data_IF_609939320251
#
_entry.id   IF_609939320251
#
_cell.length_a   1.000
_cell.length_b   1.000
_cell.length_c   1.000
_cell.angle_alpha   90.00
_cell.angle_beta   90.00
_cell.angle_gamma   90.00
#
_symmetry.space_group_name_H-M   'P 1'
#
loop_
_entity.id
_entity.type
_entity.pdbx_description
1 polymer ?
#
# COMPACT_ATOMS: atom_id res chain seq x y z
N UNK A 1 -3.23 -15.86 -22.88
CA UNK A 1 -2.89 -15.51 -21.38
C UNK A 1 -3.33 -14.12 -21.32
N UNK A 2 -4.25 -14.29 -20.22
CA UNK A 2 -5.10 -13.02 -19.94
C UNK A 2 -4.19 -12.07 -19.23
N UNK A 3 -4.83 -10.41 -19.19
CA UNK A 3 -3.70 -9.63 -19.05
C UNK A 3 -3.77 -9.20 -17.11
N UNK A 4 -4.59 -9.84 -16.70
CA UNK A 4 -5.10 -9.81 -15.11
C UNK A 4 -4.22 -10.98 -14.68
N UNK A 5 -4.03 -12.16 -15.18
CA UNK A 5 -3.31 -13.52 -15.15
C UNK A 5 -1.78 -12.87 -14.68
N UNK A 6 -1.45 -12.23 -15.98
CA UNK A 6 0.14 -11.16 -16.15
C UNK A 6 0.67 -10.71 -14.87
N UNK A 7 -0.60 -9.60 -14.87
CA UNK A 7 -0.19 -8.86 -13.60
C UNK A 7 -0.14 -9.68 -12.17
N UNK A 8 -0.86 -10.19 -12.06
CA UNK A 8 -0.95 -11.33 -11.05
C UNK A 8 0.00 -11.99 -10.52
N UNK A 9 1.02 -12.57 -11.63
CA UNK A 9 1.77 -13.40 -11.71
C UNK A 9 3.53 -12.17 -11.50
N UNK A 10 3.44 -10.84 -12.19
CA UNK A 10 4.32 -9.94 -11.91
C UNK A 10 4.00 -9.63 -10.23
N UNK A 11 2.87 -9.20 -9.85
CA UNK A 11 2.39 -8.55 -8.14
C UNK A 11 3.25 -9.85 -7.42
N UNK A 12 3.44 -11.47 -8.16
CA UNK A 12 3.92 -12.21 -6.99
C UNK A 12 5.31 -12.27 -7.46
N UNK A 13 6.30 -12.27 -8.08
CA UNK A 13 7.41 -12.24 -8.67
C UNK A 13 7.82 -10.60 -7.76
N UNK A 14 7.19 -10.14 -7.99
CA UNK A 14 7.79 -8.45 -7.45
C UNK A 14 7.92 -8.66 -5.52
N UNK A 15 7.22 -9.55 -4.94
CA UNK A 15 7.10 -9.65 -3.77
C UNK A 15 7.86 -10.70 -3.19
N UNK A 16 8.16 -11.52 -4.09
CA UNK A 16 9.21 -12.63 -3.91
C UNK A 16 10.46 -11.69 -3.71
N UNK A 17 10.96 -10.85 -4.75
CA UNK A 17 12.26 -10.77 -5.13
C UNK A 17 12.54 -9.15 -3.99
N UNK A 18 11.26 -8.96 -3.54
CA UNK A 18 11.47 -7.98 -2.27
C UNK A 18 12.07 -8.65 -0.85
N UNK A 19 10.91 -9.51 -0.87
CA UNK A 19 11.38 -10.91 0.07
C UNK A 19 12.95 -11.39 0.44
N UNK A 20 13.60 -11.86 -0.75
CA UNK A 20 14.83 -12.07 -1.33
C UNK A 20 15.76 -11.00 -0.93
N UNK A 21 15.58 -9.74 -1.60
CA UNK A 21 16.34 -8.94 -0.84
C UNK A 21 16.10 -8.17 0.11
N UNK A 22 15.29 -8.47 0.99
CA UNK A 22 15.29 -7.98 2.19
C UNK A 22 16.01 -9.15 3.54
N UNK A 23 15.91 -10.31 3.08
CA UNK A 23 16.74 -11.07 3.73
C UNK A 23 18.46 -11.29 3.60
N UNK A 24 18.64 -11.07 2.27
CA UNK A 24 20.02 -10.76 1.82
C UNK A 24 20.38 -9.09 2.71
N UNK A 25 19.33 -8.09 2.70
CA UNK A 25 20.09 -6.82 3.40
C UNK A 25 20.08 -7.05 4.59
N UNK A 26 19.29 -8.22 5.41
CA UNK A 26 19.38 -8.33 6.87
C UNK A 26 20.55 -8.93 6.99
N UNK A 27 20.98 -10.11 6.50
CA UNK A 27 21.85 -10.83 6.70
C UNK A 27 23.09 -9.97 6.91
N UNK A 28 23.34 -9.36 5.78
CA UNK A 28 24.59 -7.89 5.25
C UNK A 28 24.42 -7.34 6.54
N UNK A 29 23.85 -6.77 6.91
CA UNK A 29 23.23 -5.67 8.21
C UNK A 29 23.91 -6.44 9.44
N UNK A 30 23.29 -7.67 9.56
CA UNK A 30 23.99 -8.36 10.93
C UNK A 30 25.67 -9.06 10.89
N UNK A 31 26.10 -9.43 9.66
CA UNK A 31 27.56 -9.36 9.45
C UNK A 31 28.77 -8.19 9.21
N UNK A 32 27.90 -6.80 9.15
CA UNK A 32 27.98 -5.61 9.03
C UNK A 32 28.35 -5.22 11.04
N UNK A 33 27.16 -5.38 11.28
CA UNK A 33 27.41 -4.90 12.94
C UNK A 33 27.96 -6.19 13.41
N UNK A 34 28.43 -7.40 13.67
CA UNK A 34 28.70 -8.41 14.23
C UNK A 34 30.57 -8.11 13.80
N UNK A 35 30.86 -7.28 12.44
CA UNK A 35 32.38 -7.06 12.64
C UNK A 35 32.98 -6.46 13.53
N UNK A 36 32.36 -5.36 13.92
CA UNK A 36 32.45 -3.75 14.64
C UNK A 36 32.44 -4.44 16.13
N UNK A 37 32.54 -5.44 16.76
CA UNK A 37 32.63 -6.63 18.15
C UNK A 37 33.84 -7.61 18.10
N UNK A 38 34.94 -6.39 17.91
CA UNK A 38 36.37 -7.00 17.73
C UNK A 38 36.74 -8.36 18.92
N UNK A 39 36.30 -7.72 20.20
CA UNK A 39 37.01 -8.28 21.10
C UNK A 39 36.38 -9.86 21.21
N UNK A 40 34.88 -10.18 20.39
CA UNK A 40 34.48 -11.32 19.57
C UNK A 40 35.26 -12.27 19.12
N UNK A 41 34.97 -13.82 19.11
CA UNK A 41 35.34 -14.87 18.35
C UNK A 41 34.72 -15.02 17.34
N UNK A 42 35.39 -15.72 15.90
CA UNK A 42 34.26 -15.66 15.15
C UNK A 42 33.11 -16.52 14.66
N UNK A 43 33.06 -17.71 15.93
CA UNK A 43 31.77 -18.53 16.78
C UNK A 43 30.85 -17.56 16.88
N UNK A 44 31.02 -16.58 18.00
CA UNK A 44 30.21 -15.32 18.82
C UNK A 44 29.96 -14.75 18.03
N UNK A 45 30.98 -13.95 17.12
CA UNK A 45 30.11 -13.26 15.75
C UNK A 45 29.34 -13.66 14.78
N UNK A 46 29.20 -14.54 14.20
CA UNK A 46 27.97 -15.23 13.32
C UNK A 46 26.86 -15.76 13.85
N UNK A 47 27.07 -16.07 15.55
CA UNK A 47 25.87 -15.91 15.99
C UNK A 47 24.85 -14.77 16.40
N UNK A 48 25.69 -13.77 16.63
CA UNK A 48 25.09 -12.41 16.78
C UNK A 48 24.67 -11.69 15.50
N UNK A 49 25.30 -12.19 14.74
CA UNK A 49 24.88 -12.08 13.09
C UNK A 49 23.90 -12.48 12.41
N UNK A 50 23.55 -13.32 12.70
CA UNK A 50 22.08 -14.50 12.84
C UNK A 50 20.88 -14.06 13.28
N UNK A 51 21.55 -13.83 14.79
CA UNK A 51 20.10 -13.23 15.68
C UNK A 51 20.11 -11.56 15.52
N UNK A 52 21.11 -11.24 15.03
CA UNK A 52 20.83 -9.34 14.48
C UNK A 52 20.25 -9.22 13.27
N UNK A 53 20.37 -10.38 12.28
CA UNK A 53 19.56 -10.27 11.02
C UNK A 53 18.17 -10.72 10.97
N UNK A 54 17.85 -12.16 11.72
CA UNK A 54 16.55 -12.30 12.15
C UNK A 54 15.57 -11.37 13.18
N UNK A 55 16.48 -10.60 13.89
CA UNK A 55 15.47 -9.36 15.09
C UNK A 55 15.45 -8.03 13.83
N UNK A 56 16.08 -7.98 13.27
CA UNK A 56 16.06 -6.94 11.81
C UNK A 56 14.77 -6.67 10.47
N UNK A 57 14.93 -8.23 10.82
CA UNK A 57 14.23 -8.78 9.54
C UNK A 57 12.44 -8.51 10.11
N UNK A 58 12.76 -9.22 10.98
CA UNK A 58 11.01 -9.17 12.47
C UNK A 58 10.33 -7.60 12.12
N UNK A 59 11.32 -6.59 12.61
CA UNK A 59 11.27 -5.43 12.81
C UNK A 59 11.05 -4.42 11.43
N UNK A 60 11.49 -4.90 10.30
CA UNK A 60 10.91 -4.52 9.08
C UNK A 60 9.57 -4.58 8.64
N UNK A 61 9.26 -6.26 9.18
CA UNK A 61 8.03 -6.85 8.82
C UNK A 61 7.03 -6.05 9.21
N UNK A 62 7.23 -5.64 10.76
CA UNK A 62 6.22 -5.05 11.74
C UNK A 62 6.28 -3.61 10.55
N UNK A 63 6.71 -3.07 10.47
CA UNK A 63 7.15 -1.59 10.23
C UNK A 63 6.37 -1.47 8.81
N UNK A 64 6.38 -2.50 8.22
CA UNK A 64 5.34 -2.72 6.57
C UNK A 64 4.40 -2.58 6.59
N UNK A 65 3.87 -3.74 7.50
CA UNK A 65 2.68 -3.93 8.33
C UNK A 65 1.81 -2.65 8.55
N UNK A 66 2.50 -1.71 9.63
CA UNK A 66 2.41 -0.75 9.85
C UNK A 66 1.82 0.61 8.64
N UNK A 67 2.64 0.31 8.00
CA UNK A 67 2.44 1.27 6.79
C UNK A 67 1.38 0.55 5.85
N UNK A 68 1.08 -0.36 5.47
CA UNK A 68 -0.07 -1.00 4.73
C UNK A 68 -1.21 -0.53 5.43
N UNK A 69 -1.52 -0.97 6.70
CA UNK A 69 -2.75 -0.71 7.75
C UNK A 69 -3.05 0.94 7.68
N UNK A 70 -1.90 1.79 7.68
CA UNK A 70 -2.18 2.93 7.57
C UNK A 70 -2.72 3.52 6.04
N UNK A 71 -2.08 2.91 5.35
CA UNK A 71 -2.55 3.15 3.92
C UNK A 71 -4.28 2.66 3.93
N UNK A 72 -4.59 1.70 4.05
CA UNK A 72 -5.94 1.22 4.44
C UNK A 72 -6.58 1.92 5.06
N UNK A 73 -6.12 2.14 5.92
CA UNK A 73 -7.08 3.30 6.89
C UNK A 73 -7.43 4.41 5.94
N UNK A 74 -5.83 5.73 5.66
CA UNK A 74 -6.46 6.59 4.93
C UNK A 74 -7.07 5.77 3.82
N UNK A 75 -7.00 5.08 2.83
CA UNK A 75 -7.95 5.02 1.31
C UNK A 75 -9.47 4.67 2.10
N UNK A 76 -9.58 3.90 3.36
CA UNK A 76 -10.98 3.88 3.77
C UNK A 76 -11.44 5.32 4.26
N UNK A 77 -10.85 5.93 4.88
CA UNK A 77 -11.36 7.43 5.09
C UNK A 77 -11.49 8.25 4.00
N UNK A 78 -10.70 8.25 2.89
CA UNK A 78 -10.39 8.68 1.97
C UNK A 78 -11.38 8.44 0.93
N UNK A 79 -11.66 7.36 0.42
CA UNK A 79 -13.22 6.51 -0.38
C UNK A 79 -14.65 7.21 0.48
N UNK A 80 -14.15 7.00 1.69
CA UNK A 80 -15.96 7.72 2.53
C UNK A 80 -16.10 8.77 1.78
N UNK A 81 -15.59 9.48 2.10
CA UNK A 81 -15.20 11.12 1.85
C UNK A 81 -15.57 11.21 0.40
N UNK A 82 -15.08 10.70 -0.90
CA UNK A 82 -15.11 10.71 -1.99
C UNK A 82 -16.91 10.49 -2.33
N UNK A 83 -17.00 9.64 -1.74
CA UNK A 83 -18.33 8.52 -2.44
C UNK A 83 -19.50 9.58 -1.82
N UNK A 84 -19.45 10.13 -0.56
CA UNK A 84 -20.81 10.95 0.18
C UNK A 84 -20.37 12.26 -0.86
N UNK A 85 -19.43 12.94 -1.35
CA UNK A 85 -19.39 13.99 -2.19
C UNK A 85 -19.83 13.88 -3.30
N UNK A 86 -19.39 12.55 -4.35
CA UNK A 86 -20.15 12.06 -5.26
C UNK A 86 -21.30 12.02 -5.09
N UNK A 87 -21.90 11.51 -4.23
CA UNK A 87 -22.95 11.16 -4.03
C UNK A 87 -24.03 12.90 -3.94
N UNK A 88 -23.64 13.70 -3.57
CA UNK A 88 -23.82 15.00 -3.11
C UNK A 88 -24.05 15.23 -5.05
N UNK A 89 -22.88 15.83 -5.51
CA UNK A 89 -23.03 16.23 -6.54
C UNK A 89 -23.69 15.13 -7.58
N UNK A 90 -24.17 13.83 -7.64
CA UNK A 90 -24.73 13.41 -8.77
C UNK A 90 -26.33 13.97 -8.37
N UNK A 91 -26.94 13.79 -7.18
CA UNK A 91 -27.92 14.35 -6.80
C UNK A 91 -28.28 15.49 -7.05
N UNK A 92 -27.51 16.82 -6.80
CA UNK A 92 -27.56 18.35 -7.26
C UNK A 92 -27.40 18.46 -8.84
N UNK A 93 -27.10 17.17 -10.04
CA UNK A 93 -26.93 17.23 -10.95
C UNK A 93 -28.27 16.67 -11.62
N UNK A 94 -28.90 15.55 -10.87
CA UNK A 94 -29.86 14.99 -10.92
C UNK A 94 -30.98 15.95 -11.04
N UNK A 95 -30.90 17.12 -10.04
CA UNK A 95 -31.91 17.59 -9.26
C UNK A 95 -32.07 19.04 -10.62
N UNK A 96 -30.92 19.61 -10.69
CA UNK A 96 -30.79 20.24 -12.08
C UNK A 96 -31.42 20.25 -13.39
N UNK A 97 -30.84 19.17 -13.77
CA UNK A 97 -31.75 18.44 -15.09
C UNK A 97 -33.34 17.93 -14.11
N UNK A 98 -34.05 17.87 -13.39
CA UNK A 98 -35.14 17.55 -13.57
C UNK A 98 -35.85 19.37 -13.73
N UNK A 99 -35.52 20.06 -12.45
CA UNK A 99 -35.68 20.55 -12.62
C UNK A 99 -35.30 21.88 -14.17
N UNK A 100 -34.19 22.29 -14.80
CA UNK A 100 -34.17 22.42 -16.13
C UNK A 100 -35.22 22.01 -16.91
N UNK A 101 -35.76 20.28 -17.23
CA UNK A 101 -36.47 19.52 -18.02
C UNK A 101 -38.00 20.36 -17.76
N UNK A 102 -38.64 20.56 -16.71
CA UNK A 102 -39.66 20.77 -15.90
C UNK A 102 -39.86 22.22 -16.46
N UNK A 103 -38.94 23.35 -16.41
CA UNK A 103 -38.71 24.78 -17.04
C UNK A 103 -39.01 24.32 -18.23
N UNK A 104 -38.13 23.81 -19.21
CA UNK A 104 -38.33 23.87 -20.67
C UNK A 104 -39.91 22.91 -21.09
N UNK A 105 -40.83 22.35 -20.11
CA UNK A 105 -41.88 21.92 -20.47
C UNK A 105 -43.07 22.89 -19.87
N UNK A 106 -42.67 23.91 -19.18
CA UNK A 106 -43.45 24.58 -18.30
C UNK A 106 -43.28 26.06 -19.18
N UNK A 107 -42.33 26.42 -19.97
CA UNK A 107 -42.71 27.29 -21.39
C UNK A 107 -43.19 26.79 -22.47
N UNK A 108 -44.27 27.44 -23.34
CA UNK A 108 -45.28 26.63 -23.79
C UNK A 108 -44.59 27.30 -25.16
N UNK A 109 -44.70 26.44 -25.95
CA UNK A 109 -43.94 26.93 -27.27
C UNK A 109 -44.16 28.30 -27.80
N UNK A 110 -43.41 29.45 -28.01
CA UNK A 110 -43.76 30.33 -28.84
C UNK A 110 -43.94 29.87 -30.48
N UNK A 111 -45.05 29.83 -30.75
CA UNK A 111 -45.91 30.13 -32.20
C UNK A 111 -45.66 30.79 -32.60
#
# INVERSE_FOLDING_TARGET
MDREDTAAGLARLEGYLMSQAARHEAAAAGETFARHLSWLGPQEKDEIARRFADHHLALRRQMLHAVIERTHELRTEYSHRYAVLRRRATVTALAVVVLTAAALTLVPPLH
#
